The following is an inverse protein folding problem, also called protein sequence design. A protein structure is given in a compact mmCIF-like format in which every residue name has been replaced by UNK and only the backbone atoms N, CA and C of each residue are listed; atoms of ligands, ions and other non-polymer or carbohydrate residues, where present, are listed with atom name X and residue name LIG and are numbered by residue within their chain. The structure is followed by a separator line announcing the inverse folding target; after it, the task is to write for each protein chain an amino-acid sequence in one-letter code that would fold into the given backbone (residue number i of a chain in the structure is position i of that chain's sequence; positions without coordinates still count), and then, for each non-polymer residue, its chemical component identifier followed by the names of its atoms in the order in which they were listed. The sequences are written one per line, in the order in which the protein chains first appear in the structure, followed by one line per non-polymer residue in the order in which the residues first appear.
data_IF_017237752893
#
_entry.id   IF_017237752893
#
_cell.length_a   1.000
_cell.length_b   1.000
_cell.length_c   1.000
_cell.angle_alpha   90.00
_cell.angle_beta   90.00
_cell.angle_gamma   90.00
#
_symmetry.space_group_name_H-M   'P 1'
#
loop_
_entity.id
_entity.type
_entity.pdbx_description
1 polymer ?
#
# COMPACT_ATOMS: atom_id res chain seq x y z
N UNK A 1 -13.28 -14.85 12.28
CA UNK A 1 -12.40 -13.74 11.69
C UNK A 1 -13.12 -12.76 11.00
N UNK A 2 -12.92 -11.56 11.01
CA UNK A 2 -13.80 -10.38 10.37
C UNK A 2 -13.70 -10.21 8.91
N UNK A 3 -14.31 -9.61 8.26
CA UNK A 3 -13.99 -9.61 6.61
C UNK A 3 -12.77 -8.73 6.49
N UNK A 4 -12.50 -7.45 7.18
CA UNK A 4 -11.63 -6.98 7.10
C UNK A 4 -10.18 -7.16 7.46
N UNK A 5 -9.79 -8.21 8.21
CA UNK A 5 -8.95 -9.21 8.59
C UNK A 5 -8.80 -9.97 7.58
N UNK A 6 -9.58 -10.72 7.01
CA UNK A 6 -9.66 -11.66 6.23
C UNK A 6 -9.15 -10.99 4.51
N UNK A 7 -9.70 -9.72 3.97
CA UNK A 7 -9.10 -8.75 3.04
C UNK A 7 -7.64 -8.20 3.02
N UNK A 8 -7.51 -8.19 4.13
CA UNK A 8 -5.91 -7.94 4.75
C UNK A 8 -5.02 -9.13 4.66
N UNK A 9 -5.27 -9.89 4.83
CA UNK A 9 -4.68 -11.64 4.33
C UNK A 9 -4.50 -11.86 3.07
N UNK A 10 -5.68 -11.34 2.61
CA UNK A 10 -5.58 -11.89 0.83
C UNK A 10 -5.09 -10.91 0.18
N UNK A 11 -4.85 -9.25 0.41
CA UNK A 11 -3.89 -8.18 0.00
C UNK A 11 -2.52 -8.60 0.36
N UNK A 12 -2.22 -9.23 1.81
CA UNK A 12 -1.08 -9.53 1.61
C UNK A 12 -0.12 -10.41 0.35
N UNK A 13 -1.48 -11.83 0.45
CA UNK A 13 -0.53 -12.60 -0.09
C UNK A 13 -0.35 -12.44 -1.65
N UNK A 14 -1.76 -11.68 -2.38
CA UNK A 14 -1.28 -10.58 -3.37
C UNK A 14 0.65 -9.87 -3.37
N UNK A 15 0.45 -9.53 -2.77
CA UNK A 15 1.89 -8.27 -2.65
C UNK A 15 2.66 -9.60 -3.22
N UNK A 16 2.87 -10.85 -2.60
CA UNK A 16 3.99 -11.75 -2.46
C UNK A 16 4.43 -11.93 -3.95
N UNK A 17 2.88 -12.07 -4.46
CA UNK A 17 3.32 -12.66 -6.22
C UNK A 17 2.45 -11.57 -6.89
N UNK A 18 2.75 -10.21 -7.07
CA UNK A 18 1.96 -9.25 -7.71
C UNK A 18 1.83 -9.29 -8.97
N UNK A 19 3.20 -9.85 -9.55
CA UNK A 19 2.96 -10.40 -11.11
C UNK A 19 1.42 -11.15 -11.81
N UNK A 20 1.26 -12.11 -10.83
CA UNK A 20 0.28 -13.21 -11.19
C UNK A 20 -0.95 -12.67 -10.35
N UNK A 21 -1.25 -11.72 -9.32
CA UNK A 21 -1.89 -11.43 -8.72
C UNK A 21 -2.87 -10.12 -9.13
N UNK A 22 -2.21 -9.44 -9.79
CA UNK A 22 -2.73 -7.78 -9.98
C UNK A 22 -4.30 -8.04 -10.14
N UNK A 23 -5.08 -9.11 -10.78
CA UNK A 23 -6.53 -8.95 -10.77
C UNK A 23 -7.24 -9.58 -9.99
N UNK A 24 -6.80 -10.51 -8.89
CA UNK A 24 -6.79 -10.41 -7.46
C UNK A 24 -7.03 -9.61 -6.66
N UNK A 25 -6.04 -8.86 -7.14
CA UNK A 25 -5.79 -7.63 -6.07
C UNK A 25 -6.85 -6.34 -5.93
N UNK A 26 -6.77 -6.22 -7.62
CA UNK A 26 -8.05 -5.28 -7.67
C UNK A 26 -9.59 -5.85 -7.39
N UNK A 27 -9.90 -7.17 -7.61
CA UNK A 27 -11.19 -7.37 -6.91
C UNK A 27 -11.29 -7.60 -5.80
N UNK A 28 -10.43 -7.12 -4.62
CA UNK A 28 -10.64 -7.08 -3.48
C UNK A 28 -11.30 -6.03 -3.01
N UNK A 29 -11.23 -4.97 -4.17
CA UNK A 29 -11.51 -3.61 -3.89
C UNK A 29 -13.01 -3.30 -4.24
N UNK A 30 -14.38 -2.43 -3.55
CA UNK A 30 -15.17 -1.97 -3.84
C UNK A 30 -14.90 -1.21 -5.62
N UNK A 31 -15.97 -1.19 -5.98
CA UNK A 31 -15.62 -0.44 -7.45
C UNK A 31 -15.35 0.73 -7.24
N UNK A 32 -16.43 1.91 -6.69
CA UNK A 32 -15.52 2.57 -5.85
C UNK A 32 -14.41 2.65 -4.62
N UNK A 33 -14.06 1.61 -4.65
CA UNK A 33 -13.20 1.61 -3.46
C UNK A 33 -11.94 2.94 -4.02
N UNK A 34 -11.28 3.01 -2.39
CA UNK A 34 -9.87 3.63 -2.42
C UNK A 34 -8.68 3.21 -1.76
N UNK A 35 -7.43 3.45 -2.46
CA UNK A 35 -6.56 3.56 -2.37
C UNK A 35 -5.51 4.45 -1.74
N UNK A 36 -4.94 4.77 -0.50
CA UNK A 36 -4.52 6.36 -0.76
C UNK A 36 -3.41 6.26 0.38
N UNK A 37 -2.65 6.99 0.28
CA UNK A 37 -0.90 6.90 0.44
C UNK A 37 -1.05 8.56 1.12
N UNK A 38 -1.52 9.01 2.36
CA UNK A 38 -1.86 10.92 2.83
C UNK A 38 -0.33 11.43 2.72
N UNK A 39 0.20 10.88 2.91
CA UNK A 39 1.94 11.63 3.37
C UNK A 39 2.52 11.78 1.92
N UNK A 40 2.25 11.02 0.91
CA UNK A 40 3.32 11.48 -0.04
C UNK A 40 2.43 12.41 -0.91
N UNK A 41 1.80 13.64 -0.28
CA UNK A 41 1.23 14.47 -0.53
C UNK A 41 2.97 15.55 -0.57
N UNK A 42 3.89 15.09 1.02
CA UNK A 42 5.45 15.65 0.50
C UNK A 42 6.10 15.49 0.18
N UNK A 43 5.75 14.64 -1.04
CA UNK A 43 6.57 13.93 -2.16
C UNK A 43 6.65 14.66 -3.51
N UNK A 44 5.65 15.35 -3.54
CA UNK A 44 4.75 15.66 -4.68
C UNK A 44 3.87 14.75 -5.38
N UNK A 45 4.16 13.87 -5.13
CA UNK A 45 3.17 12.10 -5.36
C UNK A 45 1.72 12.47 -5.64
N UNK A 46 0.93 11.81 -6.30
CA UNK A 46 -0.56 11.49 -5.98
C UNK A 46 -0.33 10.92 -4.41
N UNK A 47 -2.40 11.25 -3.67
CA UNK A 47 -2.16 10.68 -2.84
C UNK A 47 -3.30 9.41 -2.61
N UNK A 48 -4.26 9.46 -4.00
CA UNK A 48 -5.45 9.27 -3.80
C UNK A 48 -5.67 8.24 -5.46
N UNK A 49 -6.14 6.83 -4.91
CA UNK A 49 -6.45 5.95 -5.99
C UNK A 49 -7.58 5.42 -6.17
N UNK A 50 -9.18 6.08 -6.65
CA UNK A 50 -10.22 5.97 -6.55
C UNK A 50 -10.81 4.95 -7.38
N UNK A 51 -11.52 3.77 -7.52
CA UNK A 51 -11.95 2.88 -8.28
C UNK A 51 -11.48 1.63 -8.85
N UNK A 52 -11.64 1.11 -9.88
CA UNK A 52 -10.79 -0.43 -9.90
C UNK A 52 -9.98 -0.07 -10.73
N UNK A 53 -10.11 1.06 -12.03
CA UNK A 53 -9.21 1.20 -12.75
C UNK A 53 -7.94 2.06 -12.29
N UNK A 54 -7.92 2.90 -11.41
CA UNK A 54 -6.67 3.49 -10.80
C UNK A 54 -6.20 2.92 -10.06
N UNK A 55 -6.62 1.87 -8.92
CA UNK A 55 -6.43 1.34 -8.24
C UNK A 55 -5.11 -0.14 -8.83
N UNK A 56 -5.86 0.17 -10.13
CA UNK A 56 -4.95 -1.20 -10.64
C UNK A 56 -3.77 -0.56 -11.70
N UNK A 57 -3.83 1.09 -11.74
CA UNK A 57 -2.93 1.64 -12.19
C UNK A 57 -1.71 1.66 -11.01
N UNK A 58 -2.16 2.15 -9.85
CA UNK A 58 -1.11 2.25 -8.95
C UNK A 58 -0.32 0.92 -8.11
N UNK A 59 -1.11 -0.35 -8.21
CA UNK A 59 -0.72 -1.54 -8.29
C UNK A 59 0.34 -1.90 -9.51
N UNK A 60 0.06 -1.50 -10.68
CA UNK A 60 1.21 -1.74 -11.88
C UNK A 60 1.98 -0.78 -11.58
N UNK A 61 2.27 0.04 -10.85
CA UNK A 61 3.44 0.99 -10.64
C UNK A 61 3.97 0.39 -9.45
N UNK A 62 3.50 0.08 -8.83
CA UNK A 62 3.97 -1.04 -7.04
C UNK A 62 5.12 -2.45 -8.09
N UNK A 63 4.12 -3.16 -8.78
CA UNK A 63 4.87 -4.10 -9.34
C UNK A 63 5.84 -3.66 -10.37
N UNK A 64 6.09 -2.51 -11.08
CA UNK A 64 7.27 -2.11 -12.07
C UNK A 64 8.34 -1.87 -11.04
N UNK A 65 8.14 -1.46 -9.89
CA UNK A 65 9.31 -0.91 -9.07
C UNK A 65 9.92 -1.63 -8.01
N UNK A 66 8.78 -2.65 -7.54
CA UNK A 66 8.85 -3.19 -6.61
C UNK A 66 8.81 -5.42 -6.79
N UNK A 67 9.47 -5.74 -6.47
CA UNK A 67 9.54 -7.55 -6.65
C UNK A 67 9.50 -8.12 -5.30
N UNK A 68 8.70 -9.18 -5.31
CA UNK A 68 9.63 -10.02 -4.04
C UNK A 68 9.17 -9.81 -2.66
N UNK A 69 7.95 -9.16 -2.57
CA UNK A 69 7.44 -9.05 -0.71
C UNK A 69 7.54 -9.67 0.08
N UNK A 70 8.48 -9.55 1.23
CA UNK A 70 7.97 -9.91 2.41
C UNK A 70 7.05 -9.59 3.47
N UNK A 71 6.52 -9.91 4.26
CA UNK A 71 5.32 -9.08 5.10
C UNK A 71 5.98 -9.62 6.21
N UNK A 72 6.30 -9.04 7.19
CA UNK A 72 6.35 -9.08 8.51
C UNK A 72 5.65 -8.08 9.60
N UNK A 73 5.92 -8.66 11.61
CA UNK A 73 6.02 -7.91 12.07
C UNK A 73 4.96 -7.27 12.04
N UNK A 74 3.42 -8.02 11.63
CA UNK A 74 1.91 -8.03 11.39
C UNK A 74 1.11 -7.74 12.96
N UNK A 75 0.85 -6.51 13.18
CA UNK A 75 0.21 -6.09 14.36
C UNK A 75 -1.07 -5.51 14.27
N UNK A 76 -2.39 -6.32 14.34
CA UNK A 76 -3.83 -5.86 14.00
C UNK A 76 -4.76 -5.40 14.95
N UNK A 77 -5.26 -4.55 15.18
CA UNK A 77 -6.15 -3.56 15.88
C UNK A 77 -7.45 -3.62 15.13
N UNK A 78 -8.22 -4.47 15.72
CA UNK A 78 -9.76 -3.98 15.33
C UNK A 78 -10.64 -3.01 15.70
N UNK A 79 -11.17 -2.00 15.25
CA UNK A 79 -12.04 -0.83 15.43
C UNK A 79 -13.28 -1.87 16.25
N UNK A 80 -13.43 -1.26 17.28
CA UNK A 80 -14.73 -1.48 18.02
C UNK A 80 -16.11 -1.61 17.27
N UNK A 81 -16.66 -0.04 16.48
CA UNK A 81 -17.73 -0.60 15.58
C UNK A 81 -17.60 -0.31 14.40
N UNK A 82 -18.30 -1.38 13.91
CA UNK A 82 -17.69 -1.32 11.80
C UNK A 82 -16.91 -2.37 11.35
N UNK A 83 -16.48 -2.91 10.01
CA UNK A 83 -15.70 -3.61 9.90
C UNK A 83 -14.41 -2.88 9.31
N UNK A 84 -14.09 -2.68 10.14
CA UNK A 84 -12.25 -1.96 9.80
C UNK A 84 -11.29 -2.50 10.77
N UNK A 85 -10.26 -2.33 10.19
CA UNK A 85 -9.18 -2.14 11.46
C UNK A 85 -7.74 -1.57 11.06
N UNK A 86 -6.70 -1.74 12.06
CA UNK A 86 -5.66 -0.79 11.64
C UNK A 86 -4.79 -1.58 12.02
N UNK A 87 -3.48 -1.96 10.89
CA UNK A 87 -2.39 -2.84 11.24
C UNK A 87 -1.06 -2.26 11.24
N UNK A 88 0.13 -2.39 11.93
CA UNK A 88 1.22 -2.15 11.63
C UNK A 88 1.76 -2.89 11.45
N UNK A 89 2.86 -2.79 10.13
CA UNK A 89 3.72 -4.59 9.47
C UNK A 89 5.07 -3.32 9.03
N UNK A 90 5.64 -4.38 8.71
CA UNK A 90 7.04 -4.04 7.63
C UNK A 90 6.96 -4.85 6.62
N UNK A 91 7.93 -4.83 5.62
CA UNK A 91 7.60 -5.32 4.36
C UNK A 91 9.36 -5.23 3.77
N UNK A 92 9.44 -5.96 3.39
CA UNK A 92 11.05 -6.09 2.73
C UNK A 92 10.95 -6.00 1.24
N UNK A 93 11.51 -6.07 0.11
CA UNK A 93 10.98 -5.79 -1.49
C UNK A 93 12.41 -5.94 -2.20
N UNK A 94 12.54 -5.86 -3.23
CA UNK A 94 13.65 -5.30 -4.20
C UNK A 94 13.35 -4.28 -5.29
N UNK A 95 13.72 -3.49 -5.61
CA UNK A 95 13.31 -2.32 -5.79
C UNK A 95 14.29 -2.65 -8.06
N UNK A 96 13.00 -2.30 -8.66
CA UNK A 96 13.69 -2.72 -10.22
C UNK A 96 14.42 -3.76 -10.70
N UNK A 97 13.83 -4.63 -9.52
CA UNK A 97 14.37 -5.72 -10.01
C UNK A 97 15.85 -6.23 -9.55
N UNK A 98 16.23 -5.48 -8.89
CA UNK A 98 17.66 -5.41 -8.46
C UNK A 98 17.83 -6.21 -7.63
N UNK A 99 19.30 -6.34 -6.91
CA UNK A 99 19.76 -6.81 -5.43
C UNK A 99 19.54 -5.54 -4.55
N UNK A 100 18.73 -4.78 -4.91
CA UNK A 100 18.91 -3.61 -3.73
C UNK A 100 17.64 -3.64 -2.95
N UNK A 101 17.37 -3.51 -1.42
CA UNK A 101 16.30 -3.89 -0.91
C UNK A 101 15.79 -2.70 -0.39
N UNK A 102 14.40 -2.37 -0.35
CA UNK A 102 13.39 -1.56 0.05
C UNK A 102 12.52 -1.81 1.47
N UNK A 103 13.19 -1.54 2.32
CA UNK A 103 12.68 -2.20 3.59
C UNK A 103 12.13 -1.13 3.85
N UNK A 104 10.31 -1.44 4.31
CA UNK A 104 9.76 -0.27 4.79
C UNK A 104 8.50 -0.71 6.16
N UNK A 105 8.23 0.43 6.93
CA UNK A 105 7.26 0.48 8.26
C UNK A 105 6.28 0.62 7.81
N UNK A 106 5.27 0.63 8.22
CA UNK A 106 3.51 0.78 7.20
C UNK A 106 2.70 0.85 9.04
N UNK A 107 2.01 2.13 8.85
CA UNK A 107 0.76 1.65 9.30
C UNK A 107 -0.51 2.26 8.73
N UNK A 108 -1.08 0.88 8.51
CA UNK A 108 -2.60 1.13 7.51
C UNK A 108 -4.13 1.16 8.38
N UNK A 109 -4.42 1.76 7.55
CA UNK A 109 -6.22 1.55 7.95
C UNK A 109 -6.65 0.79 6.87
N UNK A 110 -7.40 -0.39 6.92
CA UNK A 110 -8.83 -0.84 5.95
C UNK A 110 -9.70 -0.65 6.84
N UNK A 111 -10.96 -0.32 5.90
CA UNK A 111 -12.04 -0.20 6.07
C UNK A 111 -13.26 -1.01 4.81
N UNK A 112 -13.87 -2.02 5.60
CA UNK A 112 -14.39 -2.81 4.37
C UNK A 112 -15.99 -2.30 4.60
N UNK A 113 -16.37 -3.43 3.16
CA UNK A 113 -18.18 -2.36 3.20
C UNK A 113 -18.47 -3.63 1.74
N UNK A 114 -19.69 -4.16 2.56
CA UNK A 114 -20.23 -5.66 1.42
C UNK A 114 -18.75 -6.48 1.19
N UNK A 115 -17.88 -7.00 1.95
CA UNK A 115 -17.43 -8.20 1.86
C UNK A 115 -15.69 -7.54 0.66
N UNK A 116 -16.10 -6.37 0.20
CA UNK A 116 -14.82 -5.59 -0.10
C UNK A 116 -14.15 -4.27 0.71
N UNK A 117 -12.83 -3.96 0.16
CA UNK A 117 -11.88 -2.83 0.58
C UNK A 117 -12.77 -1.36 -0.30
N UNK A 118 -13.44 -1.04 0.87
CA UNK A 118 -13.51 0.71 0.98
C UNK A 118 -12.43 1.53 0.74
N UNK A 119 -12.11 0.93 1.87
CA UNK A 119 -10.68 2.21 1.69
C UNK A 119 -9.58 1.19 2.26
N UNK A 120 -8.50 1.28 1.84
CA UNK A 120 -7.01 1.10 2.02
C UNK A 120 -6.22 2.28 2.23
N UNK A 121 -5.84 2.74 3.43
CA UNK A 121 -5.17 3.95 3.68
C UNK A 121 -3.56 3.66 3.82
N UNK A 122 -2.51 3.68 3.82
CA UNK A 122 -1.21 3.51 3.95
C UNK A 122 -0.49 4.57 4.62
N UNK A 123 -0.33 4.40 5.69
CA UNK A 123 0.58 5.37 6.15
C UNK A 123 2.10 5.08 6.13
N UNK A 124 2.77 5.73 5.85
CA UNK A 124 4.68 4.88 6.15
C UNK A 124 5.48 5.96 5.79
N UNK A 125 7.06 5.49 6.20
CA UNK A 125 7.89 6.66 6.06
C UNK A 125 8.24 6.73 5.10
N UNK A 126 8.15 7.87 4.77
CA UNK A 126 8.48 8.61 3.23
C UNK A 126 9.61 9.15 3.17
N UNK A 127 10.60 8.93 4.12
CA UNK A 127 11.85 9.73 3.74
C UNK A 127 12.53 8.11 3.09
N UNK A 128 12.35 6.76 3.48
CA UNK A 128 12.72 5.91 3.17
C UNK A 128 12.21 5.73 1.65
N UNK A 129 11.20 6.31 1.52
CA UNK A 129 10.50 6.22 -0.01
C UNK A 129 11.51 7.07 -0.84
N UNK A 130 11.20 8.38 -0.46
CA UNK A 130 12.70 9.40 -1.24
C UNK A 130 13.46 9.21 -1.27
N UNK A 131 14.42 8.40 -0.45
CA UNK A 131 15.73 7.60 -0.52
C UNK A 131 15.84 6.58 -1.75
N UNK A 132 14.47 6.03 -1.93
CA UNK A 132 14.89 4.47 -2.52
C UNK A 132 14.16 5.37 -4.23
N UNK A 133 13.25 5.49 -3.93
CA UNK A 133 13.16 6.23 -5.31
C UNK A 133 13.34 7.47 -6.47
N UNK A 134 13.61 7.96 -5.41
CA UNK A 134 14.14 9.48 -6.36
C UNK A 134 15.41 9.32 -6.11
N UNK A 135 15.77 9.92 -7.57
CA UNK A 135 17.55 9.71 -8.30
C UNK A 135 18.43 10.05 -7.39
N UNK A 136 17.67 11.21 -6.83
CA UNK A 136 19.06 12.07 -5.56
C UNK A 136 18.56 12.25 -4.18
N UNK A 137 17.81 10.83 -3.96
CA UNK A 137 17.09 10.85 -3.03
C UNK A 137 16.42 11.96 -2.02
N UNK A 138 16.55 12.63 -1.14
CA UNK A 138 15.72 13.60 -0.08
C UNK A 138 16.01 14.77 -0.94
N UNK A 139 17.20 15.11 -1.72
CA UNK A 139 17.60 16.62 -2.38
C UNK A 139 16.49 16.61 -4.09
N UNK A 140 15.81 15.46 -3.80
CA UNK A 140 14.57 15.56 -4.82
C UNK A 140 13.07 15.78 -4.14
N UNK A 141 12.76 15.66 -3.10
CA UNK A 141 11.75 16.09 -2.19
C UNK A 141 11.24 17.78 -2.61
N UNK A 142 10.02 17.97 -3.14
CA UNK A 142 9.73 19.24 -3.45
C UNK A 142 9.82 20.02 -1.71
N UNK A 143 9.91 21.51 -1.87
CA UNK A 143 9.72 22.44 -0.96
C UNK A 143 8.63 22.14 -0.31
N UNK A 144 8.53 22.82 0.95
CA UNK A 144 6.86 22.80 1.33
C UNK A 144 6.25 24.02 0.72
N UNK A 145 5.39 23.62 0.91
CA UNK A 145 4.00 24.64 -0.02
C UNK A 145 4.08 25.66 0.78
N UNK A 146 4.16 26.99 0.82
CA UNK A 146 3.75 28.17 1.45
C UNK A 146 2.35 28.59 2.15
#
# INVERSE_FOLDING_TARGET
MSTSCQLLSDFFDCLRDLDNSIDRCVNLFADGGVFEFPYFSVLGMPTRFQGKTEVRQVLGIINAHFSAFTISEVEIHEVKEGDALFVRYHSDGFIDRSDRVYAQDYVSQLIAEDGKIKVLREHLNVIKTARMLFPNGLADVPPAAE
#
